data_IF_732783076172
#
_entry.id   IF_732783076172
#
_cell.length_a   1.000
_cell.length_b   1.000
_cell.length_c   1.000
_cell.angle_alpha   90.00
_cell.angle_beta   90.00
_cell.angle_gamma   90.00
#
_symmetry.space_group_name_H-M   'P 1'
#
loop_
_entity.id
_entity.type
_entity.pdbx_description
1 polymer ?
#
# COMPACT_ATOMS: atom_id res chain seq x y z
N UNK A 1 -1.95 -3.27 -15.92
CA UNK A 1 -0.41 -3.71 -16.27
C UNK A 1 0.43 -3.24 -15.86
N UNK A 2 1.69 -3.92 -15.25
CA UNK A 2 2.83 -4.19 -14.60
C UNK A 2 3.80 -2.99 -15.18
N UNK A 3 4.43 -2.12 -15.53
CA UNK A 3 4.80 -0.95 -15.76
C UNK A 3 6.12 -1.70 -15.69
N UNK A 4 7.13 -2.00 -17.16
CA UNK A 4 8.40 -2.67 -17.12
C UNK A 4 8.94 -1.76 -16.35
N UNK A 5 9.96 -2.40 -15.46
CA UNK A 5 11.11 -1.15 -14.72
C UNK A 5 12.04 -0.39 -16.35
N UNK A 6 12.04 -0.84 -17.25
CA UNK A 6 12.81 -0.11 -18.80
C UNK A 6 11.94 1.05 -18.73
N UNK A 7 10.68 1.32 -18.27
CA UNK A 7 9.85 2.36 -18.65
C UNK A 7 10.20 3.70 -17.77
N UNK A 8 10.92 2.74 -16.27
CA UNK A 8 11.30 4.13 -15.23
C UNK A 8 12.57 4.84 -15.57
N UNK A 9 13.59 3.46 -16.01
CA UNK A 9 15.09 3.85 -16.62
C UNK A 9 14.97 5.04 -18.01
N UNK A 10 14.17 4.76 -18.60
CA UNK A 10 13.81 5.71 -20.31
C UNK A 10 13.52 7.56 -19.40
N UNK A 11 12.47 7.73 -18.32
CA UNK A 11 12.54 8.18 -17.49
C UNK A 11 13.06 8.98 -17.28
N UNK A 12 13.61 8.66 -16.43
CA UNK A 12 14.83 9.06 -15.85
C UNK A 12 16.33 9.68 -16.49
N UNK A 13 16.68 8.68 -17.31
CA UNK A 13 17.82 9.39 -18.08
C UNK A 13 16.94 10.93 -18.96
N UNK A 14 15.64 10.58 -19.22
CA UNK A 14 14.96 12.10 -20.39
C UNK A 14 15.44 13.04 -18.76
N UNK A 15 14.72 12.77 -17.79
CA UNK A 15 15.28 13.79 -16.84
C UNK A 15 16.12 14.32 -16.35
N UNK A 16 17.23 13.55 -16.55
CA UNK A 16 19.01 13.83 -16.44
C UNK A 16 19.54 14.26 -17.64
N UNK A 17 18.88 14.44 -18.60
CA UNK A 17 19.24 14.82 -19.67
C UNK A 17 18.60 16.71 -19.96
N UNK A 18 17.39 16.31 -19.63
CA UNK A 18 16.92 18.04 -19.13
C UNK A 18 17.78 18.53 -17.97
N UNK A 19 17.93 18.28 -16.67
CA UNK A 19 18.81 18.95 -15.97
C UNK A 19 20.30 19.51 -16.36
N UNK A 20 20.79 18.56 -16.77
CA UNK A 20 22.25 18.74 -17.19
C UNK A 20 22.36 19.84 -18.40
N UNK A 21 21.34 19.95 -19.34
CA UNK A 21 21.54 21.14 -20.22
C UNK A 21 20.79 22.42 -19.64
N UNK A 22 20.33 22.31 -18.43
CA UNK A 22 20.07 23.39 -17.74
C UNK A 22 20.68 24.29 -16.61
N UNK A 23 22.08 23.92 -17.12
CA UNK A 23 23.10 25.12 -16.78
C UNK A 23 23.35 26.28 -16.18
N UNK A 24 22.11 27.22 -16.51
CA UNK A 24 21.79 28.36 -16.35
C UNK A 24 22.02 29.30 -14.93
N UNK A 25 21.88 29.83 -14.96
CA UNK A 25 21.77 30.96 -13.08
C UNK A 25 20.27 31.31 -13.45
N UNK A 26 19.61 31.52 -12.34
CA UNK A 26 18.40 32.01 -12.26
C UNK A 26 18.50 32.64 -10.44
N UNK A 27 17.83 33.93 -10.52
CA UNK A 27 17.19 34.36 -8.86
C UNK A 27 16.15 33.31 -8.37
N UNK A 28 17.04 32.85 -6.80
CA UNK A 28 15.71 32.63 -6.31
C UNK A 28 15.50 32.87 -4.97
N UNK A 29 14.25 32.66 -4.51
CA UNK A 29 13.95 33.27 -3.38
C UNK A 29 13.06 33.20 -2.30
N UNK A 30 13.69 31.47 -1.99
CA UNK A 30 13.35 31.04 -0.77
C UNK A 30 14.67 31.11 0.24
N UNK A 31 15.36 31.75 -0.08
CA UNK A 31 16.57 32.47 0.79
C UNK A 31 17.32 33.39 0.78
N UNK A 32 16.23 34.61 0.05
CA UNK A 32 16.39 35.51 -0.27
C UNK A 32 17.45 35.74 -1.46
N UNK A 33 17.35 36.91 -2.00
CA UNK A 33 17.62 36.88 -4.09
C UNK A 33 18.48 36.36 -4.06
N UNK A 34 19.07 34.95 -3.83
CA UNK A 34 20.36 34.46 -4.45
C UNK A 34 20.04 33.80 -5.78
N UNK A 35 21.50 34.21 -6.40
CA UNK A 35 21.57 33.54 -7.65
C UNK A 35 22.29 32.25 -7.36
N UNK A 36 21.54 31.10 -8.27
CA UNK A 36 22.18 29.56 -8.05
C UNK A 36 21.64 29.30 -9.70
N UNK A 37 22.33 28.04 -9.99
CA UNK A 37 21.92 27.45 -10.77
C UNK A 37 20.32 26.49 -11.12
N UNK A 38 19.56 26.97 -12.36
CA UNK A 38 19.08 26.22 -12.24
C UNK A 38 18.77 24.89 -12.22
N UNK A 39 19.66 24.42 -12.60
CA UNK A 39 19.98 22.76 -12.26
C UNK A 39 19.97 22.39 -10.94
N UNK A 40 20.98 23.15 -10.08
CA UNK A 40 20.51 22.54 -8.38
C UNK A 40 19.19 22.91 -7.99
N UNK A 41 18.25 23.77 -7.86
CA UNK A 41 16.73 23.70 -7.87
C UNK A 41 16.13 22.70 -8.34
N UNK A 42 16.33 23.04 -9.50
CA UNK A 42 15.54 21.54 -10.40
C UNK A 42 15.76 20.21 -9.93
N UNK A 43 17.12 20.10 -9.31
CA UNK A 43 17.46 18.32 -8.87
C UNK A 43 17.00 18.44 -7.34
N UNK A 44 16.96 19.40 -6.90
CA UNK A 44 16.79 19.18 -5.23
C UNK A 44 15.15 19.21 -5.10
N UNK A 45 14.37 20.28 -6.44
CA UNK A 45 13.16 20.02 -6.15
C UNK A 45 12.46 18.63 -6.58
N UNK A 46 13.11 17.83 -7.26
CA UNK A 46 13.13 16.45 -8.48
C UNK A 46 13.11 15.48 -7.40
N UNK A 47 14.40 15.49 -5.68
CA UNK A 47 14.44 14.90 -5.66
C UNK A 47 13.31 14.86 -3.98
N UNK A 48 13.09 15.89 -3.60
CA UNK A 48 12.08 15.95 -2.30
C UNK A 48 11.00 15.60 -3.63
N UNK A 49 10.67 15.71 -4.63
CA UNK A 49 9.12 15.33 -5.04
C UNK A 49 9.21 13.98 -4.53
N UNK A 50 10.07 13.37 -5.70
CA UNK A 50 10.49 11.76 -5.50
C UNK A 50 10.39 10.96 -3.90
N UNK A 51 10.43 11.81 -3.17
CA UNK A 51 10.49 11.69 -1.47
C UNK A 51 9.41 11.48 -1.24
N UNK A 52 8.19 12.55 -1.68
CA UNK A 52 7.50 12.92 -1.08
C UNK A 52 6.31 11.88 -1.40
N UNK A 53 6.61 12.10 -3.08
CA UNK A 53 5.64 11.20 -4.14
C UNK A 53 5.56 9.64 -3.72
N UNK A 54 6.94 9.46 -3.26
CA UNK A 54 7.33 8.09 -2.56
C UNK A 54 6.75 7.73 -1.36
N UNK A 55 6.44 8.53 -0.43
CA UNK A 55 5.66 8.67 1.24
C UNK A 55 4.77 8.48 1.14
N UNK A 56 3.82 9.12 -0.12
CA UNK A 56 2.40 9.53 -0.24
C UNK A 56 2.08 8.15 -0.35
N UNK A 57 2.36 7.65 -2.13
CA UNK A 57 2.48 6.36 -2.38
C UNK A 57 2.47 5.13 -1.45
N UNK A 58 3.09 5.13 -0.78
CA UNK A 58 3.56 4.47 0.13
C UNK A 58 2.05 3.84 1.56
N UNK A 59 1.61 4.60 1.80
CA UNK A 59 0.61 4.63 2.37
C UNK A 59 -0.82 4.14 1.67
N UNK A 60 -0.88 3.90 0.86
CA UNK A 60 -1.93 3.11 -0.01
C UNK A 60 -1.97 1.50 1.06
N UNK A 61 -1.53 0.98 2.55
CA UNK A 61 -1.96 -0.02 2.35
C UNK A 61 -3.70 -0.66 2.39
N UNK A 62 -3.31 -1.77 1.43
CA UNK A 62 -4.44 -2.29 1.29
C UNK A 62 -5.49 -2.10 2.62
N UNK A 63 -6.41 -1.87 2.55
CA UNK A 63 -7.41 -2.31 3.23
C UNK A 63 -7.58 -3.75 3.89
N UNK A 64 -7.60 -3.76 5.08
CA UNK A 64 -7.22 -5.28 5.52
C UNK A 64 -8.31 -6.35 4.69
N UNK A 65 -7.83 -7.43 4.04
CA UNK A 65 -8.80 -8.20 3.49
C UNK A 65 -9.92 -8.44 3.89
N UNK A 66 -11.09 -8.19 4.18
CA UNK A 66 -12.29 -8.95 5.10
C UNK A 66 -11.66 -10.18 6.03
N UNK A 67 -12.33 -10.21 6.87
CA UNK A 67 -12.00 -10.93 8.05
C UNK A 67 -12.49 -12.63 7.32
N UNK A 68 -11.52 -13.20 6.46
CA UNK A 68 -12.49 -14.40 6.33
C UNK A 68 -12.09 -15.03 7.38
N UNK A 69 -13.86 -15.42 7.80
CA UNK A 69 -14.17 -16.66 8.83
C UNK A 69 -14.34 -17.64 8.59
N UNK A 70 -13.17 -18.10 7.42
CA UNK A 70 -13.18 -19.65 6.76
C UNK A 70 -11.70 -20.73 7.73
N UNK A 71 -11.73 -20.31 9.02
CA UNK A 71 -11.11 -21.60 9.53
C UNK A 71 -12.08 -22.46 10.24
N UNK A 72 -12.72 -22.90 9.26
CA UNK A 72 -13.21 -24.76 9.21
C UNK A 72 -12.05 -24.98 8.71
N UNK A 73 -11.86 -26.27 9.69
CA UNK A 73 -10.33 -27.10 9.51
C UNK A 73 -11.12 -28.18 8.01
N UNK A 74 -10.86 -29.03 7.11
CA UNK A 74 -11.08 -29.67 6.26
C UNK A 74 -11.64 -31.11 7.08
N UNK A 75 -12.66 -31.10 7.45
CA UNK A 75 -13.20 -32.43 7.99
C UNK A 75 -13.62 -33.03 6.48
N UNK A 76 -12.89 -34.48 6.68
CA UNK A 76 -13.18 -35.49 5.71
C UNK A 76 -15.26 -35.75 5.28
N UNK A 77 -15.37 -36.08 4.47
CA UNK A 77 -16.67 -36.81 4.49
C UNK A 77 -17.15 -37.64 5.52
N UNK A 78 -18.26 -37.29 5.74
CA UNK A 78 -18.86 -38.58 6.49
C UNK A 78 -20.71 -37.57 6.59
N UNK A 79 -21.41 -37.86 5.55
CA UNK A 79 -23.27 -38.12 5.69
C UNK A 79 -23.84 -36.70 6.89
N UNK A 80 -24.45 -36.33 5.98
CA UNK A 80 -25.71 -35.76 6.82
C UNK A 80 -26.57 -36.30 7.48
N UNK A 81 -26.48 -36.18 9.04
CA UNK A 81 -27.54 -36.37 9.85
C UNK A 81 -27.57 -35.14 10.25
N UNK A 82 -29.04 -35.29 10.53
CA UNK A 82 -29.78 -33.40 11.13
C UNK A 82 -29.84 -33.57 12.71
N UNK A 83 -28.36 -32.85 12.55
CA UNK A 83 -28.20 -33.08 14.55
C UNK A 83 -28.32 -31.80 14.91
N UNK A 84 -29.79 -31.54 15.70
CA UNK A 84 -29.86 -30.16 16.39
C UNK A 84 -28.88 -29.98 17.14
N UNK A 85 -28.28 -28.55 17.18
CA UNK A 85 -26.68 -28.00 17.36
C UNK A 85 -26.39 -28.42 18.69
N UNK A 86 -27.56 -28.61 19.53
CA UNK A 86 -26.88 -29.06 21.22
C UNK A 86 -27.33 -30.91 21.40
N UNK A 87 -27.46 -31.65 20.48
CA UNK A 87 -27.44 -33.01 20.86
C UNK A 87 -26.25 -33.39 21.44
N UNK A 88 -24.88 -32.83 21.47
CA UNK A 88 -23.53 -33.39 22.03
C UNK A 88 -23.30 -32.78 23.37
N UNK A 89 -24.44 -31.66 24.31
CA UNK A 89 -24.57 -31.32 25.30
C UNK A 89 -25.13 -32.05 26.24
N UNK A 90 -24.59 -32.26 27.59
CA UNK A 90 -25.19 -32.60 28.51
C UNK A 90 -26.78 -32.17 28.83
N UNK A 91 -27.43 -32.85 29.62
CA UNK A 91 -29.05 -32.29 29.45
C UNK A 91 -29.11 -31.66 30.31
N UNK A 92 -27.95 -30.83 31.51
CA UNK A 92 -27.59 -30.04 32.58
C UNK A 92 -27.59 -28.89 31.77
N UNK A 93 -26.34 -28.94 30.81
CA UNK A 93 -25.83 -27.69 30.25
C UNK A 93 -27.13 -27.50 29.09
N UNK A 94 -28.22 -27.79 28.44
CA UNK A 94 -29.30 -27.50 27.93
C UNK A 94 -30.09 -26.63 28.35
N UNK A 95 -30.14 -26.95 29.80
CA UNK A 95 -31.09 -26.27 30.26
C UNK A 95 -30.84 -25.08 30.58
N UNK A 96 -29.06 -24.90 30.82
CA UNK A 96 -28.61 -23.24 31.37
C UNK A 96 -29.02 -22.66 30.52
N UNK A 97 -28.98 -23.44 28.68
CA UNK A 97 -29.28 -22.38 27.77
C UNK A 97 -30.49 -22.00 27.39
N UNK A 98 -31.57 -22.77 28.28
CA UNK A 98 -33.22 -22.01 28.45
C UNK A 98 -33.89 -22.71 27.16
N UNK A 99 -33.02 -23.97 27.00
CA UNK A 99 -34.00 -24.41 25.69
C UNK A 99 -34.46 -26.04 26.28
N UNK A 100 -35.17 -26.27 26.92
CA UNK A 100 -35.80 -27.29 27.07
C UNK A 100 -37.41 -27.72 25.87
#
# INVERSE_FOLDING_TARGET
MRPKPIIFGIITAIVLVVLFNNKEEASFWLFGEIRTSKLFILGAFFVLGVIVGGVVFRRRKAHPKEYNINNLPPMADTEQEERTPYSHLSEEDRKFLGRD
#
